data_IF_911573057080
#
_entry.id   IF_911573057080
#
_cell.length_a   1.000
_cell.length_b   1.000
_cell.length_c   1.000
_cell.angle_alpha   90.00
_cell.angle_beta   90.00
_cell.angle_gamma   90.00
#
_symmetry.space_group_name_H-M   'P 1'
#
loop_
_entity.id
_entity.type
_entity.pdbx_description
1 polymer ?
#
# COMPACT_ATOMS: atom_id res chain seq x y z
N UNK A 1 -20.99 4.77 8.53
CA UNK A 1 -19.62 4.26 7.71
C UNK A 1 -19.54 3.91 6.75
N UNK A 2 -18.48 4.47 5.80
CA UNK A 2 -18.12 3.74 4.74
C UNK A 2 -17.15 2.96 4.21
N UNK A 3 -17.21 1.40 3.86
CA UNK A 3 -16.51 0.68 3.54
C UNK A 3 -15.52 -0.22 4.46
N UNK A 4 -15.15 -1.33 3.95
CA UNK A 4 -14.33 -2.09 4.38
C UNK A 4 -12.92 -1.57 3.95
N UNK A 5 -11.70 -1.69 4.99
CA UNK A 5 -10.49 -1.71 4.62
C UNK A 5 -10.23 -3.02 3.87
N UNK A 6 -9.48 -2.24 2.77
CA UNK A 6 -8.74 -3.83 2.33
C UNK A 6 -7.71 -3.89 3.18
N UNK A 7 -6.95 -5.49 2.17
CA UNK A 7 -5.45 -5.38 2.78
C UNK A 7 -4.57 -4.48 2.72
N UNK A 8 -4.65 -4.08 1.22
CA UNK A 8 -3.53 -3.25 0.49
C UNK A 8 -4.17 -1.63 1.21
N UNK A 9 -5.20 -1.21 1.50
CA UNK A 9 -5.61 -0.06 1.94
C UNK A 9 -4.69 -0.01 3.27
N UNK A 10 -5.00 -1.11 4.27
CA UNK A 10 -4.36 -1.04 5.49
C UNK A 10 -2.99 -1.21 5.60
N UNK A 11 -2.05 -1.69 4.78
CA UNK A 11 -1.00 -1.56 4.29
C UNK A 11 -0.71 0.15 4.09
N UNK A 12 -1.15 0.30 3.06
CA UNK A 12 -0.71 1.91 3.10
C UNK A 12 -1.01 2.71 4.17
N UNK A 13 -1.96 2.55 4.75
CA UNK A 13 -1.97 3.64 6.67
C UNK A 13 -1.41 3.18 7.33
N UNK A 14 -0.71 2.09 7.62
CA UNK A 14 0.40 1.74 8.17
C UNK A 14 2.12 1.80 7.73
N UNK A 15 2.25 2.35 6.41
CA UNK A 15 2.89 2.30 5.43
C UNK A 15 3.90 0.70 5.88
N UNK A 16 2.88 -0.34 5.88
CA UNK A 16 3.64 -1.49 5.58
C UNK A 16 3.06 -2.34 4.34
N UNK A 17 4.20 -3.20 4.10
CA UNK A 17 3.86 -4.50 2.99
C UNK A 17 5.02 -4.36 2.03
N UNK A 18 5.53 -3.90 0.89
CA UNK A 18 5.88 -3.78 -0.33
C UNK A 18 6.66 -2.54 -0.47
N UNK A 19 6.67 -1.56 0.75
CA UNK A 19 7.11 -0.36 0.61
C UNK A 19 8.98 -0.39 1.16
N UNK A 20 10.10 0.13 0.45
CA UNK A 20 11.51 0.10 0.81
C UNK A 20 11.76 0.48 2.17
N UNK A 21 10.64 1.56 2.57
CA UNK A 21 11.37 1.47 3.90
C UNK A 21 11.17 0.59 4.89
N UNK A 22 10.02 -0.08 4.83
CA UNK A 22 9.70 -1.18 5.55
C UNK A 22 10.21 -2.25 5.29
N UNK A 23 10.30 -2.65 4.19
CA UNK A 23 11.64 -3.62 3.39
C UNK A 23 12.41 -3.77 4.49
N UNK A 24 13.15 -2.40 4.33
CA UNK A 24 14.63 -2.23 4.85
C UNK A 24 14.74 -2.61 6.36
N UNK A 25 13.89 -2.26 7.04
CA UNK A 25 13.36 -2.21 8.47
C UNK A 25 13.55 -3.29 8.91
N UNK A 26 12.83 -4.54 8.06
CA UNK A 26 13.02 -6.06 7.87
C UNK A 26 14.18 -6.55 7.88
N UNK A 27 15.10 -6.38 7.18
CA UNK A 27 16.18 -7.27 6.45
C UNK A 27 16.02 -7.23 5.11
N UNK A 28 14.89 -7.36 4.78
CA UNK A 28 14.41 -7.93 3.45
C UNK A 28 14.47 -6.89 2.02
N UNK A 29 15.20 -5.91 2.19
CA UNK A 29 15.66 -4.55 1.39
C UNK A 29 16.92 -4.25 1.86
N UNK A 30 18.16 -4.11 1.07
CA UNK A 30 19.25 -3.34 1.50
C UNK A 30 18.79 -1.58 1.78
N UNK A 31 18.10 -0.90 1.19
CA UNK A 31 17.90 0.52 1.47
C UNK A 31 16.61 0.15 1.47
N UNK A 32 16.09 1.48 1.76
CA UNK A 32 14.65 1.75 1.27
C UNK A 32 14.04 2.75 -0.22
N UNK A 33 15.08 2.60 -1.01
CA UNK A 33 14.57 3.68 -2.02
C UNK A 33 13.48 2.31 -2.87
N UNK A 34 12.94 3.53 -3.53
CA UNK A 34 11.98 3.66 -4.65
C UNK A 34 12.28 2.82 -5.74
N UNK A 35 12.03 1.94 -6.14
CA UNK A 35 12.38 0.59 -7.12
C UNK A 35 11.50 1.30 -8.69
N UNK A 36 10.70 2.34 -8.27
CA UNK A 36 9.43 2.51 -9.72
C UNK A 36 9.94 3.93 -9.72
N UNK A 37 10.90 4.85 -9.04
CA UNK A 37 10.89 6.02 -9.60
C UNK A 37 12.94 5.87 -9.67
N UNK A 38 13.20 7.07 -10.75
CA UNK A 38 14.55 7.51 -10.73
C UNK A 38 15.03 8.10 -9.54
N UNK A 39 14.15 9.24 -9.25
CA UNK A 39 14.28 10.08 -8.04
C UNK A 39 14.17 8.97 -6.68
N UNK A 40 15.64 9.37 -6.04
CA UNK A 40 15.86 8.47 -5.02
C UNK A 40 15.09 8.91 -3.46
N UNK A 41 13.92 8.86 -3.76
CA UNK A 41 12.74 8.73 -2.36
C UNK A 41 12.90 7.74 -1.92
N UNK A 42 12.95 7.56 -0.68
CA UNK A 42 12.60 6.37 0.87
C UNK A 42 11.04 6.25 -0.06
N UNK A 43 10.62 4.94 0.05
CA UNK A 43 9.75 4.03 -0.93
C UNK A 43 8.52 4.24 0.63
N UNK A 44 8.09 5.35 1.13
CA UNK A 44 7.01 5.25 1.99
C UNK A 44 5.43 5.27 1.06
N UNK A 45 4.72 4.96 2.05
CA UNK A 45 3.19 5.10 1.48
C UNK A 45 2.91 6.91 1.33
N UNK A 46 3.33 7.72 2.11
CA UNK A 46 3.29 9.23 1.63
C UNK A 46 4.04 9.54 0.32
N UNK A 47 5.26 8.90 -0.39
CA UNK A 47 5.90 9.06 -1.56
C UNK A 47 5.19 8.52 -2.59
N UNK A 48 4.47 7.52 -2.40
CA UNK A 48 3.81 6.08 -3.14
C UNK A 48 2.25 7.41 -3.52
N UNK A 49 1.60 8.09 -2.50
CA UNK A 49 0.05 9.16 -2.43
C UNK A 49 0.40 10.73 -2.94
N UNK A 50 1.60 11.19 -3.34
CA UNK A 50 1.69 12.24 -3.60
C UNK A 50 2.97 12.72 -3.97
N UNK A 51 4.36 11.99 -4.37
CA UNK A 51 5.42 12.08 -4.90
C UNK A 51 5.72 11.01 -6.48
N UNK A 52 5.40 9.96 -5.78
CA UNK A 52 6.31 8.65 -6.96
C UNK A 52 5.99 9.27 -8.32
N UNK A 53 6.59 9.69 -9.32
CA UNK A 53 6.04 9.70 -10.72
C UNK A 53 5.79 8.24 -11.40
N UNK A 54 5.91 7.12 -10.66
CA UNK A 54 5.52 5.80 -11.64
C UNK A 54 3.83 5.93 -11.45
N UNK A 55 3.27 6.51 -10.74
CA UNK A 55 1.82 6.50 -10.04
C UNK A 55 0.97 8.09 -10.35
N UNK A 56 1.30 8.41 -11.43
CA UNK A 56 0.86 10.40 -11.27
C UNK A 56 -0.43 9.82 -11.75
N UNK A 57 -0.65 9.08 -12.91
CA UNK A 57 -1.97 8.33 -13.58
C UNK A 57 -2.76 8.05 -12.76
N UNK A 58 -2.55 7.28 -12.07
CA UNK A 58 -3.28 6.81 -10.61
C UNK A 58 -3.79 7.70 -9.62
N UNK A 59 -2.62 8.77 -9.21
CA UNK A 59 -2.75 9.99 -8.69
C UNK A 59 -3.79 10.90 -8.99
N UNK A 60 -4.02 10.95 -10.41
CA UNK A 60 -4.47 12.09 -11.08
C UNK A 60 -6.13 11.78 -10.66
N UNK A 61 -6.46 10.89 -10.83
CA UNK A 61 -7.72 10.28 -10.93
C UNK A 61 -8.10 10.47 -9.23
N UNK A 62 -7.24 9.84 -8.23
CA UNK A 62 -7.34 10.26 -6.59
C UNK A 62 -7.52 11.58 -6.27
N UNK A 63 -6.64 12.43 -6.87
CA UNK A 63 -6.74 13.75 -6.63
C UNK A 63 -7.79 14.67 -7.07
N UNK A 64 -8.66 14.20 -8.38
CA UNK A 64 -10.18 14.88 -8.69
C UNK A 64 -11.00 14.49 -6.97
N UNK A 65 -11.07 13.47 -6.70
CA UNK A 65 -12.29 12.50 -5.85
C UNK A 65 -11.64 13.63 -4.26
N UNK A 66 -10.17 13.33 -3.81
CA UNK A 66 -10.27 13.71 -2.86
C UNK A 66 -9.13 14.95 -2.23
N UNK A 67 -8.99 15.47 -3.89
CA UNK A 67 -8.38 17.11 -4.07
C UNK A 67 -6.83 17.25 -3.67
N UNK A 68 -6.30 18.44 -3.66
CA UNK A 68 -4.68 18.25 -4.03
C UNK A 68 -3.79 17.71 -2.70
N UNK A 69 -4.23 18.08 -1.52
CA UNK A 69 -3.67 17.58 -0.29
C UNK A 69 -3.52 16.14 -0.41
N UNK A 70 -2.66 15.38 -0.46
CA UNK A 70 -2.44 14.26 -0.23
C UNK A 70 -1.62 13.50 0.42
N UNK A 71 -1.63 14.20 1.59
CA UNK A 71 -0.62 13.99 2.87
C UNK A 71 -1.87 12.52 3.29
N UNK A 72 -1.12 11.93 4.34
CA UNK A 72 -1.89 10.47 4.63
C UNK A 72 -3.20 11.20 5.48
N UNK A 73 -2.93 12.20 6.71
CA UNK A 73 -3.90 12.53 7.41
C UNK A 73 -5.49 13.04 6.91
N UNK A 74 -4.92 14.14 5.12
CA UNK A 74 -5.47 14.75 4.76
C UNK A 74 -6.64 13.61 3.68
N UNK A 75 -6.12 12.60 3.53
CA UNK A 75 -6.50 11.35 2.81
C UNK A 75 -7.87 10.67 3.43
N UNK A 76 -6.63 10.67 4.88
CA UNK A 76 -8.08 9.81 6.01
C UNK A 76 -9.07 10.24 6.06
N UNK A 77 -8.99 11.82 6.56
CA UNK A 77 -10.08 12.86 6.79
C UNK A 77 -11.22 12.86 5.80
N UNK A 78 -10.88 12.93 4.40
CA UNK A 78 -11.83 13.05 2.91
C UNK A 78 -12.52 11.26 3.30
N UNK A 79 -12.21 10.55 3.21
CA UNK A 79 -12.11 9.15 2.80
C UNK A 79 -13.10 8.83 3.84
N UNK A 80 -12.87 9.12 5.16
CA UNK A 80 -14.23 9.48 6.33
C UNK A 80 -16.01 9.99 6.18
N UNK A 81 -15.03 11.08 5.16
CA UNK A 81 -16.67 11.80 4.74
C UNK A 81 -16.91 11.98 3.65
N UNK A 82 -16.44 10.82 3.27
CA UNK A 82 -17.27 10.88 1.87
C UNK A 82 -17.20 8.93 0.75
N UNK A 83 -18.36 8.61 0.46
CA UNK A 83 -18.55 7.32 0.05
C UNK A 83 -17.48 7.03 -1.37
N UNK A 84 -17.59 8.29 -2.11
CA UNK A 84 -16.89 8.68 -3.14
C UNK A 84 -15.50 8.51 -2.99
N UNK A 85 -14.99 9.35 -2.36
CA UNK A 85 -13.65 9.46 -1.54
C UNK A 85 -13.38 8.28 -0.87
N UNK A 86 -13.59 7.45 -0.71
CA UNK A 86 -13.76 6.17 0.04
C UNK A 86 -12.94 5.13 -1.13
N UNK A 87 -14.21 5.15 -1.85
CA UNK A 87 -13.87 4.36 -3.17
C UNK A 87 -12.55 4.55 -3.91
N UNK A 88 -12.80 5.84 -4.17
CA UNK A 88 -11.57 6.17 -4.79
C UNK A 88 -10.25 5.76 -4.14
N UNK A 89 -9.83 5.73 -2.74
CA UNK A 89 -8.71 5.43 -2.33
C UNK A 89 -8.52 4.34 -2.17
N UNK A 90 -9.80 3.12 -2.60
CA UNK A 90 -9.52 2.12 -2.11
C UNK A 90 -8.80 1.67 -3.33
N UNK A 91 -10.02 1.95 -4.22
CA UNK A 91 -9.15 2.09 -6.00
C UNK A 91 -7.76 1.91 -6.01
N UNK A 92 -7.40 3.25 -5.73
CA UNK A 92 -5.76 3.67 -5.98
C UNK A 92 -5.08 2.74 -5.14
N UNK A 93 -5.32 2.44 -3.41
CA UNK A 93 -4.70 1.68 -3.64
C UNK A 93 -4.40 0.19 -3.66
N UNK A 94 -5.57 -0.35 -4.01
CA UNK A 94 -5.91 -1.95 -4.73
C UNK A 94 -4.64 -1.61 -5.95
N UNK A 95 -5.00 -0.50 -6.53
CA UNK A 95 -3.79 -0.59 -8.12
C UNK A 95 -2.92 -0.71 -7.74
N UNK A 96 -2.18 0.56 -7.59
CA UNK A 96 -1.11 0.45 -6.73
C UNK A 96 0.00 -0.50 -5.74
N UNK A 97 -0.54 -0.62 -4.99
CA UNK A 97 -0.05 -1.75 -4.46
C UNK A 97 -0.20 -3.31 -5.13
N UNK A 98 -1.44 -3.48 -5.92
CA UNK A 98 -1.14 -4.66 -6.50
C UNK A 98 0.36 -4.66 -7.43
N UNK A 99 0.51 -3.49 -8.23
CA UNK A 99 1.10 -3.73 -9.35
C UNK A 99 2.97 -3.68 -8.30
N UNK A 100 3.01 -2.83 -6.83
CA UNK A 100 4.38 -3.01 -6.46
C UNK A 100 4.51 -4.10 -5.62
N UNK A 101 3.20 -4.98 -5.04
CA UNK A 101 3.50 -6.65 -4.76
C UNK A 101 3.99 -7.40 -5.75
N UNK A 102 3.64 -7.34 -6.91
CA UNK A 102 4.23 -8.14 -7.98
C UNK A 102 5.70 -7.64 -8.67
N UNK A 103 5.81 -6.62 -8.54
CA UNK A 103 7.10 -6.21 -8.58
C UNK A 103 8.29 -6.12 -7.74
N UNK A 104 7.99 -6.96 -6.72
CA UNK A 104 8.18 -7.05 -5.29
C UNK A 104 8.96 -8.87 -5.17
N UNK A 105 7.73 -9.15 -5.71
CA UNK A 105 8.03 -10.88 -5.85
C UNK A 105 8.60 -11.25 -6.96
N UNK A 106 8.52 -10.48 -8.48
CA UNK A 106 9.58 -10.72 -9.38
C UNK A 106 11.32 -10.35 -8.67
N UNK A 107 11.62 -9.65 -8.40
CA UNK A 107 12.54 -9.09 -8.02
C UNK A 107 12.85 -10.37 -6.65
N UNK A 108 12.41 -10.73 -6.00
CA UNK A 108 12.38 -11.46 -5.03
C UNK A 108 12.63 -13.27 -5.48
N UNK A 109 12.28 -13.53 -6.89
CA UNK A 109 12.69 -14.68 -7.06
C UNK A 109 14.01 -14.30 -7.85
N UNK A 110 14.63 -13.00 -8.31
CA UNK A 110 15.36 -13.15 -9.29
C UNK A 110 16.81 -12.76 -8.34
N UNK A 111 16.37 -12.50 -7.42
CA UNK A 111 17.81 -11.95 -6.28
C UNK A 111 18.05 -13.21 -4.65
N UNK A 112 19.14 -14.25 -4.88
CA UNK A 112 19.92 -15.45 -4.52
C UNK A 112 19.87 -14.74 -2.38
N UNK A 113 19.41 -13.39 -2.21
CA UNK A 113 19.17 -13.27 -1.12
C UNK A 113 18.58 -14.31 0.17
N UNK A 114 19.14 -14.85 1.22
CA UNK A 114 18.63 -15.57 1.85
C UNK A 114 17.58 -14.85 2.92
N UNK A 115 17.52 -13.54 3.30
CA UNK A 115 16.76 -12.93 4.29
C UNK A 115 15.42 -12.33 3.48
N UNK A 116 14.85 -12.57 2.25
CA UNK A 116 13.96 -12.33 1.44
C UNK A 116 13.01 -13.70 0.99
N UNK A 117 13.10 -14.40 1.51
CA UNK A 117 12.19 -15.25 1.70
C UNK A 117 10.95 -15.01 2.81
N UNK A 118 9.21 -15.08 2.00
CA UNK A 118 8.37 -14.53 2.67
C UNK A 118 8.58 -16.08 3.88
N UNK A 119 8.48 -15.83 4.84
CA UNK A 119 7.87 -16.66 5.68
C UNK A 119 6.70 -17.02 5.71
N UNK A 120 6.43 -18.18 4.73
CA UNK A 120 4.98 -18.96 4.60
C UNK A 120 4.31 -18.82 5.78
N UNK A 121 3.55 -18.18 6.09
CA UNK A 121 2.90 -17.49 7.25
C UNK A 121 1.54 -18.26 6.87
N UNK A 122 0.99 -19.34 7.30
CA UNK A 122 0.18 -20.82 7.67
C UNK A 122 -1.24 -20.07 7.93
N UNK A 123 -1.99 -19.18 6.68
CA UNK A 123 -3.31 -18.94 6.94
C UNK A 123 -4.08 -20.03 7.03
N UNK A 124 -4.31 -20.52 8.29
CA UNK A 124 -5.26 -21.28 8.72
C UNK A 124 -6.27 -20.97 8.44
N UNK A 125 -7.37 -20.65 7.32
CA UNK A 125 -8.94 -20.69 7.53
C UNK A 125 -9.37 -21.27 8.47
N UNK A 126 -9.77 -21.13 9.59
CA UNK A 126 -10.42 -21.26 11.04
C UNK A 126 -10.88 -20.06 11.86
N UNK A 127 -11.80 -19.67 11.84
CA UNK A 127 -12.76 -19.12 12.98
C UNK A 127 -13.40 -17.91 12.21
N UNK A 128 -14.71 -18.22 11.41
CA UNK A 128 -15.88 -17.49 11.35
C UNK A 128 -16.75 -18.56 11.95
N UNK A 129 -17.60 -18.87 12.71
CA UNK A 129 -18.46 -19.75 13.38
C UNK A 129 -19.12 -19.05 15.04
N UNK A 130 -18.14 -17.64 15.57
CA UNK A 130 -18.65 -17.49 16.84
C UNK A 130 -19.12 -15.84 16.73
N UNK A 131 -20.18 -15.24 16.17
CA UNK A 131 -21.00 -13.49 16.07
C UNK A 131 -22.02 -13.95 15.48
N UNK A 132 -23.24 -14.61 16.04
CA UNK A 132 -24.70 -14.37 15.79
C UNK A 132 -25.15 -13.18 16.62
N UNK A 133 -25.57 -12.37 16.21
CA UNK A 133 -26.40 -11.23 17.30
C UNK A 133 -27.68 -11.41 17.38
N UNK A 134 -28.59 -10.76 18.77
CA UNK A 134 -29.61 -11.51 19.37
C UNK A 134 -31.04 -11.37 18.46
#
# INVERSE_FOLDING_TARGET
MHGSLSFRVTQVLSGHGCFGKYLCRIDREPDARCHHCVHCGEDTAQHTLAECVAWEEQRRVLTNEVGSDLSLPAVVRRMVGSAESWDAVVSFCEDVMSQKETAEREREISTPFPGRRRRTGRRTRADNALFRPP
#
